data_IF_141776467741
#
_entry.id   IF_141776467741
#
_cell.length_a   1.000
_cell.length_b   1.000
_cell.length_c   1.000
_cell.angle_alpha   90.00
_cell.angle_beta   90.00
_cell.angle_gamma   90.00
#
_symmetry.space_group_name_H-M   'P 1'
#
loop_
_entity.id
_entity.type
_entity.pdbx_description
1 polymer ?
#
# COMPACT_ATOMS: atom_id res chain seq x y z
N UNK A 1 27.56 -25.10 -56.11
CA UNK A 1 27.77 -24.29 -56.95
C UNK A 1 26.78 -23.15 -56.42
N UNK A 2 26.98 -22.74 -55.15
CA UNK A 2 25.84 -21.42 -54.75
C UNK A 2 26.63 -20.33 -53.45
N UNK A 3 27.21 -19.70 -53.71
CA UNK A 3 27.24 -18.60 -52.89
C UNK A 3 27.46 -18.13 -51.53
N UNK A 4 28.34 -18.42 -50.86
CA UNK A 4 28.90 -17.78 -49.64
C UNK A 4 28.06 -15.81 -49.86
N UNK A 5 27.07 -15.82 -48.85
CA UNK A 5 27.01 -14.20 -48.37
C UNK A 5 27.28 -14.06 -46.86
N UNK A 6 28.31 -13.48 -46.23
CA UNK A 6 29.27 -12.80 -45.30
C UNK A 6 28.04 -11.43 -44.61
N UNK A 7 27.01 -11.94 -43.66
CA UNK A 7 26.79 -10.28 -43.55
C UNK A 7 27.58 -9.54 -42.14
N UNK A 8 28.15 -8.89 -42.29
CA UNK A 8 28.93 -7.79 -41.11
C UNK A 8 27.71 -7.16 -40.56
N UNK A 9 27.56 -7.27 -38.91
CA UNK A 9 26.56 -7.04 -37.95
C UNK A 9 27.89 -5.58 -37.56
N UNK A 10 27.92 -4.46 -38.02
CA UNK A 10 28.00 -3.30 -37.20
C UNK A 10 27.37 -2.84 -36.06
N UNK A 11 28.21 -3.55 -35.05
CA UNK A 11 28.21 -3.04 -33.70
C UNK A 11 28.26 -2.02 -33.28
N UNK A 12 27.38 -0.93 -32.85
CA UNK A 12 27.50 0.60 -32.27
C UNK A 12 27.33 0.91 -30.73
N UNK A 13 29.24 1.00 -30.70
CA UNK A 13 29.34 1.11 -29.57
C UNK A 13 28.79 2.75 -29.18
N UNK A 14 27.64 2.82 -28.21
CA UNK A 14 27.31 3.83 -27.67
C UNK A 14 27.36 3.88 -26.65
N UNK A 15 28.33 4.45 -25.80
CA UNK A 15 28.13 5.85 -24.84
C UNK A 15 27.27 5.06 -23.65
N UNK A 16 28.31 4.31 -22.81
CA UNK A 16 27.72 4.52 -21.44
C UNK A 16 27.33 6.39 -20.83
N UNK A 17 26.26 6.40 -20.71
CA UNK A 17 25.38 7.62 -19.87
C UNK A 17 26.06 7.71 -18.67
N UNK A 18 26.25 8.67 -18.42
CA UNK A 18 26.62 9.01 -16.68
C UNK A 18 25.28 8.84 -15.56
N UNK A 19 26.04 7.99 -14.60
CA UNK A 19 25.02 8.09 -13.88
C UNK A 19 24.12 8.92 -12.95
N UNK A 20 22.91 9.17 -12.66
CA UNK A 20 22.52 9.87 -12.22
C UNK A 20 23.34 10.49 -11.05
N UNK A 21 23.61 12.51 -10.94
CA UNK A 21 24.16 13.06 -9.82
C UNK A 21 23.28 12.57 -8.95
N UNK A 22 24.24 13.31 -7.40
CA UNK A 22 22.62 12.83 -6.56
C UNK A 22 21.97 13.72 -6.14
N UNK A 23 20.99 13.91 -5.90
CA UNK A 23 19.94 14.41 -5.30
C UNK A 23 19.94 15.67 -4.82
N UNK A 24 19.81 17.11 -5.09
CA UNK A 24 19.84 17.94 -4.32
C UNK A 24 18.83 17.75 -3.33
N UNK A 25 19.02 17.50 -2.20
CA UNK A 25 18.38 17.15 -0.78
C UNK A 25 17.49 19.00 -0.97
N UNK A 26 16.30 18.27 -0.78
CA UNK A 26 15.57 20.10 -0.73
C UNK A 26 15.84 20.87 0.47
N UNK A 27 16.66 21.74 0.44
CA UNK A 27 17.07 22.66 1.68
C UNK A 27 15.66 23.01 2.00
N UNK A 28 15.25 22.01 3.33
CA UNK A 28 14.08 22.88 3.84
C UNK A 28 14.85 24.24 4.57
N UNK A 29 13.46 25.25 4.23
CA UNK A 29 13.76 26.46 4.54
C UNK A 29 13.88 26.61 5.75
N UNK A 30 14.55 27.79 6.12
CA UNK A 30 15.10 27.99 7.89
C UNK A 30 13.64 28.42 7.95
N UNK A 31 13.16 27.50 9.19
CA UNK A 31 11.85 28.17 9.86
C UNK A 31 11.17 28.06 10.10
N UNK A 32 10.43 26.37 9.52
CA UNK A 32 9.51 26.03 9.70
C UNK A 32 9.48 25.00 11.08
N UNK A 33 8.54 25.36 12.11
CA UNK A 33 8.29 24.84 13.67
C UNK A 33 7.80 23.13 13.22
N UNK A 34 8.35 22.82 14.26
CA UNK A 34 8.26 21.24 14.87
C UNK A 34 7.00 20.99 14.23
N UNK A 35 6.45 20.00 13.93
CA UNK A 35 4.63 19.61 14.17
C UNK A 35 4.87 18.79 15.58
N UNK A 36 3.28 19.10 16.37
CA UNK A 36 3.69 18.36 18.01
C UNK A 36 2.90 16.73 17.18
N UNK A 37 3.24 15.89 17.91
CA UNK A 37 2.89 14.51 18.06
C UNK A 37 1.25 14.54 18.05
N UNK A 38 0.51 13.85 16.62
CA UNK A 38 -0.51 13.90 16.34
C UNK A 38 -1.52 13.23 16.79
N UNK A 39 -2.60 13.58 16.86
CA UNK A 39 -3.77 12.58 17.79
C UNK A 39 -4.68 12.42 16.46
N UNK A 40 -5.30 11.49 15.91
CA UNK A 40 -6.34 11.44 15.01
C UNK A 40 -7.41 12.08 15.48
N UNK A 41 -8.18 12.61 14.48
CA UNK A 41 -9.41 13.55 14.61
C UNK A 41 -10.70 12.21 14.17
N UNK A 42 -11.91 12.78 14.70
CA UNK A 42 -13.43 11.54 14.53
C UNK A 42 -13.53 12.07 13.25
N UNK A 43 -13.55 10.53 12.57
CA UNK A 43 -14.25 10.61 11.18
C UNK A 43 -15.93 11.57 11.19
N UNK A 44 -16.26 12.37 10.57
CA UNK A 44 -17.53 13.03 10.41
C UNK A 44 -18.53 12.19 10.18
N UNK A 45 -19.64 12.07 11.36
CA UNK A 45 -20.69 11.19 11.11
C UNK A 45 -21.34 10.64 10.33
N UNK A 46 -21.35 11.03 8.99
CA UNK A 46 -22.13 11.19 7.56
C UNK A 46 -20.74 10.04 6.65
N UNK A 47 -19.59 9.95 7.03
CA UNK A 47 -19.05 9.05 6.57
C UNK A 47 -18.99 8.42 7.15
N UNK A 48 -19.00 8.03 8.50
CA UNK A 48 -19.39 6.91 9.42
C UNK A 48 -20.67 6.09 9.34
N UNK A 49 -21.71 6.59 8.95
CA UNK A 49 -23.40 6.42 8.31
C UNK A 49 -23.23 5.34 6.88
N UNK A 50 -21.73 6.26 5.58
CA UNK A 50 -22.43 5.96 4.84
C UNK A 50 -21.26 4.42 4.87
N UNK A 51 -20.32 4.43 5.74
CA UNK A 51 -19.54 3.55 6.08
C UNK A 51 -20.15 2.33 6.77
N UNK A 52 -21.37 2.28 7.50
CA UNK A 52 -22.06 1.43 8.01
C UNK A 52 -22.88 1.01 6.95
N UNK A 53 -23.72 1.77 5.78
CA UNK A 53 -24.37 1.39 4.99
C UNK A 53 -23.64 0.32 3.73
N UNK A 54 -22.26 0.60 3.92
CA UNK A 54 -21.74 0.08 2.54
C UNK A 54 -21.60 -1.39 2.79
N UNK A 55 -21.41 -2.32 1.75
CA UNK A 55 -20.95 -3.63 1.81
C UNK A 55 -20.10 -4.01 2.33
N UNK A 56 -20.01 -5.47 2.97
CA UNK A 56 -18.49 -5.92 4.03
C UNK A 56 -17.73 -6.41 3.05
N UNK A 57 -16.37 -5.87 3.51
CA UNK A 57 -15.18 -6.34 2.24
C UNK A 57 -14.84 -8.19 2.66
N UNK A 58 -14.38 -8.42 1.51
CA UNK A 58 -13.77 -9.77 1.84
C UNK A 58 -12.96 -10.11 0.80
N UNK A 59 -11.96 -10.89 0.50
CA UNK A 59 -10.94 -11.66 -0.22
C UNK A 59 -11.04 -12.46 -1.17
N UNK A 60 -11.24 -12.75 -2.08
CA UNK A 60 -11.40 -14.06 -3.31
C UNK A 60 -10.32 -14.84 -4.05
N UNK A 61 -10.92 -15.80 -4.76
CA UNK A 61 -10.49 -16.25 -6.47
C UNK A 61 -11.18 -16.23 -6.96
N UNK A 62 -11.00 -16.17 -8.19
CA UNK A 62 -11.74 -15.57 -9.33
C UNK A 62 -11.47 -17.44 -9.96
N UNK A 63 -12.13 -17.67 -11.17
CA UNK A 63 -12.09 -19.19 -11.55
C UNK A 63 -10.72 -19.17 -12.24
N UNK A 64 -10.19 -18.17 -12.75
CA UNK A 64 -8.61 -17.99 -12.95
C UNK A 64 -7.75 -17.85 -12.26
N UNK A 65 -7.97 -18.41 -10.85
CA UNK A 65 -6.67 -18.38 -10.04
C UNK A 65 -6.60 -17.00 -8.96
N UNK A 66 -6.59 -15.64 -10.30
CA UNK A 66 -6.28 -14.19 -10.06
C UNK A 66 -7.22 -14.18 -8.58
N UNK A 67 -6.48 -13.84 -7.74
CA UNK A 67 -6.90 -12.65 -6.28
C UNK A 67 -7.47 -11.41 -6.56
N UNK A 68 -8.33 -11.43 -6.28
CA UNK A 68 -9.47 -10.23 -5.82
C UNK A 68 -9.79 -9.85 -4.17
N UNK A 69 -10.03 -8.31 -3.97
CA UNK A 69 -10.87 -8.01 -2.76
C UNK A 69 -12.74 -7.55 -3.35
N UNK A 70 -12.88 -7.86 -3.27
CA UNK A 70 -14.09 -7.13 -2.91
C UNK A 70 -14.59 -6.34 -1.82
N UNK A 71 -15.23 -5.09 -2.34
CA UNK A 71 -15.52 -4.13 -1.29
C UNK A 71 -14.58 -3.91 -0.42
N UNK A 72 -13.21 -3.67 -0.75
CA UNK A 72 -12.17 -3.06 -0.05
C UNK A 72 -11.83 -1.85 -0.17
N UNK A 73 -12.77 -1.05 0.10
CA UNK A 73 -12.75 0.51 -0.37
C UNK A 73 -12.54 1.29 0.56
N UNK A 74 -12.12 1.00 2.35
CA UNK A 74 -11.89 2.22 2.73
C UNK A 74 -12.59 2.29 4.25
N UNK A 75 -13.73 1.68 3.89
CA UNK A 75 -15.18 1.91 4.76
C UNK A 75 -14.69 1.03 6.81
N UNK A 76 -14.00 -0.14 6.15
CA UNK A 76 -13.83 -0.69 7.48
C UNK A 76 -12.67 -0.22 8.38
N UNK A 77 -11.62 0.62 7.61
CA UNK A 77 -10.69 2.12 8.36
C UNK A 77 -11.21 3.32 8.75
N UNK A 78 -12.41 3.53 8.32
CA UNK A 78 -13.30 4.44 8.69
C UNK A 78 -14.37 4.16 10.18
N UNK A 79 -14.81 2.93 10.05
CA UNK A 79 -15.34 2.10 11.27
C UNK A 79 -14.45 2.22 12.33
N UNK A 80 -13.32 1.90 12.07
CA UNK A 80 -12.35 1.34 13.12
C UNK A 80 -11.79 2.50 13.80
N UNK A 81 -11.74 3.76 13.53
CA UNK A 81 -10.94 4.93 13.54
C UNK A 81 -12.18 5.75 14.31
N UNK A 82 -13.60 5.68 14.13
CA UNK A 82 -15.00 6.06 14.56
C UNK A 82 -14.88 5.69 15.73
N UNK A 83 -14.69 3.91 15.97
CA UNK A 83 -14.59 3.17 17.10
C UNK A 83 -13.62 3.86 18.19
N UNK A 84 -12.35 4.15 17.57
CA UNK A 84 -11.15 4.73 18.19
C UNK A 84 -11.25 5.62 19.24
N UNK A 85 -11.91 6.71 18.34
CA UNK A 85 -12.19 7.95 18.73
C UNK A 85 -13.61 7.87 19.53
N UNK A 86 -14.19 7.09 20.07
CA UNK A 86 -15.37 7.38 20.81
C UNK A 86 -16.31 7.32 20.43
N UNK A 87 -16.73 7.04 19.22
CA UNK A 87 -18.05 7.05 18.51
C UNK A 87 -18.11 5.42 18.62
N UNK A 88 -20.02 5.40 19.37
CA UNK A 88 -20.47 3.96 19.49
C UNK A 88 -21.14 3.17 17.97
N UNK A 89 -21.80 4.13 16.80
CA UNK A 89 -22.47 4.33 16.22
C UNK A 89 -21.47 3.49 15.65
N UNK A 90 -20.53 3.26 15.47
CA UNK A 90 -19.63 2.66 14.08
C UNK A 90 -19.17 0.95 14.70
N UNK A 91 -19.54 0.29 16.09
CA UNK A 91 -18.99 -0.70 16.87
C UNK A 91 -19.57 -1.96 16.55
N UNK A 92 -20.81 -2.06 16.51
CA UNK A 92 -21.71 -3.30 16.14
C UNK A 92 -21.44 -3.48 14.30
N UNK A 93 -21.39 -2.40 13.35
CA UNK A 93 -20.39 -2.99 11.87
C UNK A 93 -19.41 -3.20 12.25
N UNK A 94 -18.49 -2.58 13.20
CA UNK A 94 -16.82 -2.82 13.04
C UNK A 94 -16.98 -4.38 13.34
N UNK A 95 -17.35 -4.57 14.31
CA UNK A 95 -17.68 -6.39 14.65
C UNK A 95 -17.78 -7.30 13.81
N UNK A 96 -19.24 -6.92 12.68
CA UNK A 96 -19.52 -7.70 11.76
C UNK A 96 -18.59 -7.36 11.33
N UNK A 97 -17.92 -6.68 10.48
CA UNK A 97 -16.67 -6.38 9.56
C UNK A 97 -15.71 -7.60 9.86
N UNK A 98 -15.59 -7.68 10.91
CA UNK A 98 -14.28 -8.22 11.76
C UNK A 98 -14.54 -10.02 11.60
N UNK A 99 -15.71 -10.16 12.11
CA UNK A 99 -16.56 -11.37 11.87
C UNK A 99 -16.43 -12.02 10.80
N UNK A 100 -16.43 -11.06 9.48
CA UNK A 100 -17.31 -11.46 8.16
C UNK A 100 -15.84 -11.86 7.52
N UNK A 101 -14.48 -11.42 7.91
CA UNK A 101 -13.34 -11.69 6.74
C UNK A 101 -12.70 -13.11 8.02
N UNK A 102 -12.86 -13.42 9.20
CA UNK A 102 -12.78 -14.74 9.72
C UNK A 102 -13.12 -15.92 9.40
N UNK A 103 -13.90 -15.99 8.39
CA UNK A 103 -15.05 -17.46 8.05
C UNK A 103 -14.85 -17.10 6.38
N UNK A 104 -14.98 -18.69 6.20
CA UNK A 104 -16.00 -18.84 4.91
C UNK A 104 -14.80 -18.45 3.68
N UNK A 105 -13.37 -18.77 4.27
CA UNK A 105 -12.73 -18.46 3.09
C UNK A 105 -12.42 -17.18 2.54
N UNK A 106 -12.69 -15.70 3.52
CA UNK A 106 -12.66 -14.45 3.22
C UNK A 106 -11.78 -13.55 3.81
N UNK A 107 -10.57 -14.53 4.60
CA UNK A 107 -9.24 -13.70 4.74
C UNK A 107 -8.21 -13.60 3.72
N UNK A 108 -7.95 -12.52 3.79
CA UNK A 108 -6.16 -12.32 3.25
C UNK A 108 -5.77 -12.87 2.97
N UNK A 109 -4.71 -13.15 1.58
CA UNK A 109 -3.33 -14.27 1.21
C UNK A 109 -2.57 -13.89 1.56
N UNK A 110 -1.82 -12.78 2.41
CA UNK A 110 -0.74 -12.69 2.48
C UNK A 110 0.58 -13.21 2.24
N UNK A 111 0.35 -13.23 1.13
CA UNK A 111 1.53 -13.87 -0.16
C UNK A 111 2.81 -12.88 0.25
N UNK A 112 2.57 -11.48 0.58
CA UNK A 112 3.91 -10.58 0.32
C UNK A 112 3.61 -9.71 -0.80
N UNK A 113 2.87 -9.94 -1.48
CA UNK A 113 2.80 -9.52 -2.98
C UNK A 113 1.53 -8.21 -3.24
N UNK A 114 1.35 -7.93 -4.91
CA UNK A 114 0.18 -6.88 -5.05
C UNK A 114 -1.00 -6.55 -4.15
N UNK A 115 -1.35 -7.99 -3.55
CA UNK A 115 -2.76 -8.13 -2.99
C UNK A 115 -2.52 -7.34 -1.56
N UNK A 116 -1.41 -7.16 -1.11
CA UNK A 116 -0.80 -6.82 0.51
C UNK A 116 -1.37 -4.77 0.31
N UNK A 117 -1.71 -4.47 -1.22
CA UNK A 117 -2.63 -3.14 -0.84
C UNK A 117 -3.69 -3.39 -0.88
N UNK A 118 -4.38 -4.20 -0.71
CA UNK A 118 -6.24 -4.23 -0.45
C UNK A 118 -5.98 -5.04 0.83
N UNK A 119 -5.28 -6.04 1.10
CA UNK A 119 -5.11 -6.43 2.59
C UNK A 119 -5.12 -5.04 3.45
N UNK A 120 -4.25 -4.44 3.62
CA UNK A 120 -4.47 -2.88 4.28
C UNK A 120 -5.31 -2.41 5.06
N UNK A 121 -6.89 -2.40 4.32
CA UNK A 121 -8.16 -1.95 4.75
C UNK A 121 -8.44 -3.28 5.58
N UNK A 122 -7.70 -4.68 6.01
CA UNK A 122 -8.66 -5.58 7.02
C UNK A 122 -7.36 -5.11 7.97
N UNK A 123 -6.05 -5.31 7.59
CA UNK A 123 -5.30 -5.18 8.89
C UNK A 123 -4.85 -3.74 9.23
N UNK A 124 -5.39 -3.25 8.72
CA UNK A 124 -5.20 -1.93 9.44
C UNK A 124 -6.53 -1.46 10.49
N UNK A 125 -7.28 -2.03 10.03
CA UNK A 125 -8.76 -2.05 10.68
C UNK A 125 -8.54 -2.69 12.21
N UNK A 126 -7.84 -3.95 11.96
CA UNK A 126 -7.52 -4.99 13.35
C UNK A 126 -6.45 -4.08 13.92
N UNK A 127 -5.87 -3.67 13.69
CA UNK A 127 -4.38 -2.37 14.28
C UNK A 127 -5.40 -1.59 15.17
N UNK A 128 -6.17 -0.58 14.69
CA UNK A 128 -6.90 0.19 15.28
C UNK A 128 -8.26 -0.46 16.11
N UNK A 129 -9.26 -1.43 15.57
CA UNK A 129 -9.54 -1.78 16.28
C UNK A 129 -9.27 -2.79 17.72
N UNK A 130 -7.82 -3.40 18.04
CA UNK A 130 -7.38 -3.71 19.25
C UNK A 130 -7.05 -2.88 19.87
N UNK A 131 -6.90 -1.57 19.29
CA UNK A 131 -6.44 -0.09 20.50
C UNK A 131 -8.01 0.67 21.25
N UNK A 132 -9.31 -0.23 20.87
CA UNK A 132 -10.36 0.20 21.46
C UNK A 132 -11.06 -1.14 22.52
N UNK A 133 -10.79 -1.11 23.80
CA UNK A 133 -11.11 -1.97 24.97
C UNK A 133 -12.83 -2.52 24.50
N UNK A 134 -13.64 -1.31 24.15
CA UNK A 134 -14.81 -1.81 24.02
C UNK A 134 -15.11 -2.39 23.02
N UNK A 135 -14.44 -2.17 21.58
CA UNK A 135 -14.92 -3.32 20.89
C UNK A 135 -14.24 -4.69 20.79
N UNK A 136 -12.93 -4.79 21.39
CA UNK A 136 -11.85 -5.69 21.14
C UNK A 136 -12.81 -6.60 21.80
N UNK A 137 -12.39 -6.70 23.37
CA UNK A 137 -13.29 -7.27 24.81
C UNK A 137 -14.85 -8.28 24.05
N UNK A 138 -15.32 -7.79 22.66
CA UNK A 138 -16.73 -8.50 22.48
C UNK A 138 -16.36 -9.78 21.69
N UNK A 139 -15.00 -9.88 21.38
CA UNK A 139 -14.56 -10.36 20.49
C UNK A 139 -14.02 -11.86 21.43
N UNK A 140 -14.68 -13.11 20.68
CA UNK A 140 -14.14 -14.63 20.93
C UNK A 140 -12.66 -14.82 21.14
N UNK A 141 -11.70 -15.38 22.17
CA UNK A 141 -10.78 -15.67 21.96
C UNK A 141 -9.94 -16.23 20.62
N UNK A 142 -11.01 -17.23 20.04
CA UNK A 142 -11.01 -18.16 19.02
C UNK A 142 -10.55 -17.02 17.86
N UNK A 143 -11.47 -15.81 17.69
CA UNK A 143 -11.53 -14.85 16.74
C UNK A 143 -10.52 -13.57 16.48
N UNK A 144 -9.90 -13.16 17.95
CA UNK A 144 -8.68 -13.38 18.44
C UNK A 144 -7.61 -13.74 18.00
N UNK A 145 -7.60 -15.06 17.90
CA UNK A 145 -6.58 -15.68 17.47
C UNK A 145 -6.41 -16.10 16.22
N UNK A 146 -7.33 -15.97 15.36
CA UNK A 146 -7.05 -15.87 13.73
C UNK A 146 -6.71 -14.66 13.59
N UNK A 147 -7.08 -13.73 13.99
CA UNK A 147 -6.82 -11.93 13.48
C UNK A 147 -5.32 -12.23 13.64
N UNK A 148 -4.79 -13.00 15.24
CA UNK A 148 -3.09 -12.77 15.65
C UNK A 148 -2.72 -13.47 14.14
N UNK A 149 -3.31 -14.63 13.78
CA UNK A 149 -2.77 -15.41 12.97
C UNK A 149 -2.50 -15.01 11.31
N UNK A 150 -3.75 -13.89 11.31
CA UNK A 150 -3.76 -13.40 9.83
C UNK A 150 -2.78 -11.84 10.09
N UNK A 151 -2.15 -11.35 10.85
CA UNK A 151 -1.54 -10.15 11.27
C UNK A 151 0.12 -10.94 11.08
N UNK A 152 -0.01 -12.22 11.87
CA UNK A 152 1.49 -12.66 11.53
C UNK A 152 1.75 -13.26 10.81
N UNK A 153 1.13 -13.84 9.68
CA UNK A 153 0.78 -13.72 7.83
C UNK A 153 1.55 -12.80 7.21
N UNK A 154 0.46 -12.49 7.49
CA UNK A 154 0.41 -10.85 6.45
C UNK A 154 1.99 -10.27 6.59
N UNK A 155 2.63 -10.14 8.19
CA UNK A 155 3.94 -9.96 8.42
C UNK A 155 4.80 -10.53 7.67
N UNK A 156 5.04 -12.31 7.74
CA UNK A 156 5.95 -12.66 7.17
C UNK A 156 5.91 -12.59 5.89
N UNK A 157 4.90 -13.10 5.02
CA UNK A 157 4.64 -12.72 3.59
C UNK A 157 5.56 -11.36 3.51
N UNK A 158 5.13 -10.21 3.58
CA UNK A 158 5.74 -8.84 3.74
C UNK A 158 7.07 -8.69 4.10
N UNK A 159 7.52 -9.31 5.25
CA UNK A 159 8.46 -9.50 6.00
C UNK A 159 10.20 -10.36 4.68
N UNK A 160 8.97 -11.83 3.78
CA UNK A 160 9.83 -12.10 2.91
C UNK A 160 10.09 -11.23 1.65
N UNK A 161 9.40 -10.74 1.25
CA UNK A 161 9.46 -10.10 0.20
C UNK A 161 9.88 -8.74 -0.12
N UNK A 162 9.84 -8.10 1.29
CA UNK A 162 10.61 -6.72 1.03
C UNK A 162 11.90 -6.46 1.92
N UNK A 163 12.58 -8.03 2.64
CA UNK A 163 13.75 -7.81 3.32
C UNK A 163 14.46 -7.80 2.29
N UNK A 164 15.78 -7.10 2.90
CA UNK A 164 17.39 -6.82 2.05
C UNK A 164 18.12 -8.47 2.04
N UNK A 165 17.54 -8.90 3.07
CA UNK A 165 18.49 -10.63 2.81
C UNK A 165 17.17 -11.39 1.65
N UNK A 166 16.14 -10.99 1.29
CA UNK A 166 15.78 -11.77 0.20
C UNK A 166 15.87 -10.81 -1.13
N UNK A 167 16.02 -9.49 -0.91
CA UNK A 167 17.01 -8.71 -2.14
C UNK A 167 18.55 -8.20 -2.34
N UNK A 168 19.31 -9.41 -1.58
CA UNK A 168 20.53 -9.21 -1.93
C UNK A 168 20.79 -9.24 -3.38
N UNK A 169 21.80 -8.31 -3.68
CA UNK A 169 22.21 -7.96 -4.69
C UNK A 169 21.78 -8.13 -6.12
N UNK A 170 20.71 -7.60 -5.43
CA UNK A 170 19.24 -6.88 -6.61
C UNK A 170 18.73 -7.94 -7.02
N UNK A 171 18.17 -8.80 -6.55
CA UNK A 171 17.59 -9.90 -6.32
C UNK A 171 15.85 -9.45 -6.52
N UNK A 172 15.00 -10.00 -7.13
CA UNK A 172 13.50 -10.06 -6.68
C UNK A 172 12.87 -11.06 -6.21
N UNK A 173 12.68 -11.17 -4.85
CA UNK A 173 11.86 -12.82 -4.23
C UNK A 173 10.63 -12.94 -5.62
N UNK A 174 10.27 -13.78 -5.36
CA UNK A 174 8.78 -14.17 -5.72
C UNK A 174 7.84 -13.86 -4.57
N UNK A 175 6.49 -14.35 -4.34
CA UNK A 175 5.72 -14.48 -3.13
C UNK A 175 5.47 -15.80 -2.47
N UNK A 176 5.00 -15.80 -1.20
CA UNK A 176 5.55 -16.88 -0.69
C UNK A 176 4.36 -17.79 -1.53
N UNK A 177 3.85 -17.55 -2.47
CA UNK A 177 2.72 -18.56 -3.28
C UNK A 177 3.51 -18.45 -4.42
N UNK A 178 4.56 -18.18 -4.87
CA UNK A 178 5.45 -18.17 -6.26
C UNK A 178 5.17 -16.67 -7.04
N UNK A 179 4.31 -16.09 -6.84
CA UNK A 179 4.25 -14.87 -7.51
C UNK A 179 5.72 -14.10 -7.91
N UNK A 180 5.45 -13.36 -9.00
CA UNK A 180 6.42 -12.89 -10.02
C UNK A 180 6.46 -11.68 -10.30
N UNK A 181 4.83 -11.33 -10.39
CA UNK A 181 4.75 -9.90 -10.05
C UNK A 181 4.60 -8.94 -8.90
N UNK A 182 6.19 -8.88 -8.27
CA UNK A 182 5.72 -8.15 -7.72
C UNK A 182 7.67 -7.59 -6.79
N UNK A 183 8.07 -6.42 -6.53
CA UNK A 183 9.39 -6.16 -6.11
C UNK A 183 8.99 -4.57 -5.00
N UNK A 184 9.93 -4.74 -4.43
CA UNK A 184 10.32 -3.97 -3.47
C UNK A 184 10.40 -2.09 -3.29
N UNK A 185 10.99 -2.17 -4.71
CA UNK A 185 11.69 -1.00 -5.62
C UNK A 185 10.59 -0.76 -6.88
N UNK A 186 9.33 -1.03 -6.48
CA UNK A 186 8.25 -0.73 -7.52
C UNK A 186 7.96 0.16 -7.64
N UNK A 187 6.59 0.48 -8.21
CA UNK A 187 5.92 1.69 -7.93
C UNK A 187 5.09 1.51 -6.85
N UNK A 188 4.53 2.78 -5.89
CA UNK A 188 3.29 3.05 -5.25
C UNK A 188 2.56 1.72 -4.64
N UNK A 189 2.14 1.77 -5.92
CA UNK A 189 0.94 0.66 -5.29
C UNK A 189 1.11 -0.79 -5.14
N UNK A 190 2.60 -1.40 -5.48
CA UNK A 190 3.09 -2.30 -4.75
C UNK A 190 3.45 -1.92 -3.36
N UNK A 191 4.49 -1.09 -3.29
CA UNK A 191 5.26 -0.82 -2.16
C UNK A 191 4.72 -0.37 -0.98
N UNK A 192 3.42 0.28 -1.04
CA UNK A 192 2.79 0.68 0.16
C UNK A 192 2.24 -0.31 0.79
N UNK A 193 1.47 -1.61 -0.16
CA UNK A 193 0.87 -3.32 0.56
C UNK A 193 2.10 -3.44 1.41
N UNK A 194 2.99 -3.61 1.29
CA UNK A 194 4.02 -4.58 1.48
C UNK A 194 4.74 -3.96 2.69
N UNK A 195 5.43 -2.73 2.53
CA UNK A 195 6.30 -2.47 3.55
C UNK A 195 5.31 -2.19 4.73
N UNK A 196 3.77 -1.12 3.93
CA UNK A 196 2.75 -1.09 5.08
C UNK A 196 2.21 -2.25 5.93
N UNK A 197 2.49 -3.59 5.74
CA UNK A 197 2.19 -4.43 6.17
C UNK A 197 3.39 -4.98 7.14
N UNK A 198 4.73 -4.40 7.22
CA UNK A 198 5.35 -4.21 7.85
C UNK A 198 5.14 -3.58 9.45
N UNK A 199 4.90 -2.24 8.89
CA UNK A 199 4.46 -1.02 9.66
C UNK A 199 3.40 -1.09 10.76
N UNK A 200 2.53 -1.74 9.73
CA UNK A 200 1.23 -1.88 10.74
C UNK A 200 1.06 -3.63 11.37
N UNK A 201 2.24 -4.19 10.91
CA UNK A 201 1.62 -5.47 11.87
C UNK A 201 2.78 -5.35 12.82
N UNK A 202 4.14 -4.90 12.93
CA UNK A 202 4.77 -4.66 14.22
C UNK A 202 4.10 -3.45 15.23
N UNK A 203 3.50 -2.82 14.98
CA UNK A 203 2.80 -2.11 16.14
C UNK A 203 1.28 -2.78 16.48
N UNK A 204 0.75 -3.79 15.72
CA UNK A 204 -0.21 -4.71 16.46
C UNK A 204 0.49 -5.69 17.31
N UNK A 205 1.74 -6.27 16.58
CA UNK A 205 1.83 -7.41 17.72
C UNK A 205 2.62 -6.75 19.17
N UNK A 206 2.90 -5.17 19.62
CA UNK A 206 3.65 -4.47 19.99
C UNK A 206 4.60 -3.77 20.27
N UNK A 207 5.24 -4.17 18.99
CA UNK A 207 6.32 -3.27 18.38
C UNK A 207 7.48 -4.53 18.35
N UNK A 208 8.90 -3.44 18.02
CA UNK A 208 10.27 -4.23 17.67
C UNK A 208 9.73 -5.92 18.46
N UNK A 209 10.57 -5.43 19.69
CA UNK A 209 10.62 -6.93 20.51
C UNK A 209 9.90 -8.06 20.04
N UNK A 210 8.69 -7.87 20.30
CA UNK A 210 7.52 -8.68 19.94
C UNK A 210 7.63 -9.33 18.56
N UNK A 211 7.93 -8.13 17.43
CA UNK A 211 8.23 -9.00 16.26
C UNK A 211 9.45 -9.51 16.14
N UNK A 212 10.25 -9.00 16.45
CA UNK A 212 11.43 -9.64 16.28
C UNK A 212 11.59 -11.08 16.97
N UNK A 213 11.40 -11.14 17.53
CA UNK A 213 11.19 -12.15 18.32
C UNK A 213 10.16 -13.21 17.41
N UNK A 214 8.72 -13.43 17.05
CA UNK A 214 8.22 -14.02 16.37
C UNK A 214 8.84 -13.98 14.93
N UNK A 215 9.92 -13.41 14.37
CA UNK A 215 9.93 -13.28 12.69
C UNK A 215 11.53 -14.57 13.37
N UNK A 216 12.43 -14.33 14.17
CA UNK A 216 13.60 -15.06 14.81
C UNK A 216 13.24 -16.45 14.73
N UNK A 217 12.31 -16.75 15.87
CA UNK A 217 11.61 -17.76 15.91
C UNK A 217 10.38 -18.75 15.69
N UNK A 218 10.28 -18.09 14.00
CA UNK A 218 9.22 -18.65 13.26
C UNK A 218 9.71 -20.20 12.34
N UNK A 219 8.98 -20.89 12.73
CA UNK A 219 8.57 -22.40 11.86
C UNK A 219 7.50 -22.25 11.28
N UNK A 220 8.11 -22.36 9.88
CA UNK A 220 6.69 -22.31 9.25
C UNK A 220 5.72 -23.72 8.79
N UNK A 221 6.68 -24.76 9.08
CA UNK A 221 5.65 -26.00 9.52
C UNK A 221 4.56 -25.53 10.19
N UNK A 222 5.14 -25.47 11.75
CA UNK A 222 3.99 -25.33 12.86
C UNK A 222 3.27 -24.21 12.04
N UNK A 223 3.86 -23.25 11.66
CA UNK A 223 3.03 -21.89 11.10
C UNK A 223 1.39 -22.45 10.49
N UNK A 224 2.07 -23.17 9.28
CA UNK A 224 1.08 -23.92 8.40
C UNK A 224 0.05 -24.48 9.18
N UNK A 225 0.24 -25.24 10.33
CA UNK A 225 -0.55 -26.41 11.31
C UNK A 225 -1.48 -25.13 12.30
N UNK A 226 -1.32 -24.28 12.52
CA UNK A 226 -1.58 -23.35 13.35
C UNK A 226 -2.98 -22.56 12.61
N UNK A 227 -2.24 -21.99 11.01
CA UNK A 227 -3.41 -21.49 10.46
C UNK A 227 -4.43 -22.43 9.70
N UNK A 228 -4.13 -23.84 9.56
CA UNK A 228 -5.20 -24.87 8.93
C UNK A 228 -6.26 -24.98 10.36
N UNK A 229 -5.53 -25.30 11.74
CA UNK A 229 -6.49 -25.59 13.09
C UNK A 229 -7.34 -24.53 12.78
N UNK A 230 -6.85 -22.85 12.69
CA UNK A 230 -7.76 -22.25 13.49
C UNK A 230 -9.07 -21.97 12.17
N UNK A 231 -8.63 -22.65 11.31
CA UNK A 231 -9.45 -22.73 9.82
C UNK A 231 -9.48 -21.53 8.88
N UNK A 232 -7.87 -21.36 8.99
CA UNK A 232 -7.75 -20.47 7.72
C UNK A 232 -7.11 -21.15 6.84
N UNK A 233 -7.68 -21.77 6.12
CA UNK A 233 -7.27 -22.95 5.09
C UNK A 233 -7.03 -21.97 3.89
N UNK A 234 -7.57 -21.06 3.51
CA UNK A 234 -6.78 -20.39 2.11
C UNK A 234 -4.94 -19.84 2.36
N UNK A 235 -5.32 -19.05 3.88
CA UNK A 235 -3.56 -18.87 4.74
C UNK A 235 -3.23 -19.97 4.18
N UNK A 236 -3.21 -21.21 4.89
CA UNK A 236 -2.09 -22.36 4.79
C UNK A 236 -2.36 -22.68 3.17
N UNK A 237 -2.90 -22.52 2.35
CA UNK A 237 -2.63 -23.02 0.99
C UNK A 237 -2.20 -21.76 0.79
N UNK A 238 -2.09 -20.83 0.72
CA UNK A 238 -0.98 -19.60 0.31
C UNK A 238 0.88 -20.18 0.49
N UNK A 239 0.68 -20.50 2.29
CA UNK A 239 1.73 -20.92 2.78
C UNK A 239 2.56 -22.12 2.54
N UNK A 240 1.46 -22.83 2.33
CA UNK A 240 1.83 -24.17 1.67
C UNK A 240 2.08 -24.69 0.14
N UNK A 241 2.25 -23.23 -0.38
CA UNK A 241 2.30 -23.70 -1.95
C UNK A 241 3.84 -24.39 -2.43
N UNK A 242 4.99 -23.98 -2.16
CA UNK A 242 5.82 -24.75 -2.57
C UNK A 242 5.76 -26.56 -2.08
N UNK A 243 4.81 -26.54 -0.95
CA UNK A 243 4.97 -28.50 -1.18
C UNK A 243 3.62 -28.74 -2.07
N UNK A 244 2.90 -28.02 -2.48
CA UNK A 244 0.97 -28.71 -2.70
C UNK A 244 1.50 -27.97 -4.14
N UNK A 245 2.18 -27.45 -4.88
CA UNK A 245 2.03 -27.05 -6.50
C UNK A 245 3.59 -26.27 -6.76
N UNK A 246 4.77 -27.27 -6.31
CA UNK A 246 6.15 -27.04 -6.26
C UNK A 246 6.57 -26.14 -7.83
N UNK A 247 6.04 -26.83 -8.69
CA UNK A 247 5.71 -25.78 -10.26
C UNK A 247 5.61 -24.43 -10.32
N UNK A 248 5.45 -23.75 -9.07
CA UNK A 248 4.54 -22.34 -9.02
C UNK A 248 5.63 -21.45 -8.60
N UNK A 249 7.05 -21.81 -8.44
CA UNK A 249 8.29 -21.34 -7.97
C UNK A 249 8.18 -20.61 -6.59
N UNK A 250 7.22 -21.44 -5.62
CA UNK A 250 7.03 -20.48 -4.41
C UNK A 250 8.57 -21.13 -3.65
N UNK A 251 8.64 -20.28 -2.67
CA UNK A 251 10.13 -20.42 -1.76
C UNK A 251 9.93 -21.15 -1.12
N UNK A 252 10.86 -22.13 -0.51
CA UNK A 252 10.92 -23.23 0.33
C UNK A 252 11.00 -22.72 2.09
N UNK A 253 10.98 -23.43 2.71
CA UNK A 253 10.11 -23.08 3.88
C UNK A 253 11.56 -22.52 5.09
N UNK A 254 12.56 -22.86 4.76
CA UNK A 254 14.04 -22.71 4.58
C UNK A 254 14.33 -21.53 3.99
N UNK A 255 14.30 -21.17 3.28
CA UNK A 255 13.84 -19.74 2.18
C UNK A 255 13.74 -18.57 3.18
N UNK A 256 12.18 -18.96 3.21
CA UNK A 256 11.22 -17.94 3.81
C UNK A 256 11.72 -17.52 5.25
N UNK A 257 12.16 -18.93 6.14
CA UNK A 257 12.65 -18.77 8.15
C UNK A 257 14.05 -17.75 7.75
N UNK A 258 15.02 -18.41 6.60
CA UNK A 258 16.14 -17.33 6.09
C UNK A 258 16.28 -16.01 6.16
N UNK A 259 15.20 -15.71 5.32
CA UNK A 259 15.10 -14.38 4.85
C UNK A 259 14.60 -13.25 5.62
N UNK A 260 13.53 -13.40 7.12
CA UNK A 260 12.58 -12.70 7.60
C UNK A 260 13.43 -12.76 8.89
N UNK A 261 14.67 -13.23 9.24
CA UNK A 261 15.25 -13.24 10.48
C UNK A 261 15.99 -11.65 10.39
N UNK A 262 16.57 -11.76 11.61
CA UNK A 262 17.30 -9.65 11.91
C UNK A 262 16.37 -9.00 10.71
N UNK A 263 14.97 -8.95 10.75
CA UNK A 263 14.90 -8.15 9.57
C UNK A 263 15.20 -6.66 9.23
N UNK A 264 15.61 -6.28 7.67
CA UNK A 264 15.55 -4.52 7.57
C UNK A 264 15.34 -4.83 6.35
N UNK A 265 14.95 -3.35 6.21
CA UNK A 265 14.78 -2.91 5.02
C UNK A 265 15.46 -1.22 4.65
N UNK A 266 16.27 -1.90 3.68
CA UNK A 266 17.20 -0.80 3.23
C UNK A 266 17.84 -0.36 4.07
N UNK A 267 18.54 -1.36 5.26
CA UNK A 267 19.44 -1.22 6.52
C UNK A 267 18.62 -0.68 7.51
N UNK A 268 17.56 -0.31 7.38
CA UNK A 268 16.36 0.10 8.48
C UNK A 268 15.75 -1.10 9.23
N UNK A 269 15.99 -0.90 10.53
CA UNK A 269 15.45 -1.87 11.52
C UNK A 269 14.03 -1.23 12.13
N UNK A 270 13.42 -2.65 12.53
CA UNK A 270 11.99 -2.35 13.68
C UNK A 270 11.70 -1.24 14.71
N UNK A 271 12.83 -0.69 14.79
CA UNK A 271 12.56 0.12 15.64
C UNK A 271 12.76 1.55 15.55
N UNK A 272 13.35 1.62 13.55
CA UNK A 272 13.32 2.90 13.01
C UNK A 272 11.88 2.63 12.08
N UNK A 273 10.78 2.26 12.32
CA UNK A 273 9.40 2.28 11.59
C UNK A 273 9.34 3.40 11.19
N UNK A 274 9.32 4.31 11.68
CA UNK A 274 8.78 6.29 11.16
C UNK A 274 9.89 6.64 9.68
N UNK A 275 11.24 5.72 10.44
CA UNK A 275 12.25 6.43 8.81
C UNK A 275 11.37 5.32 7.45
N UNK A 276 11.21 4.19 7.88
CA UNK A 276 11.00 3.52 6.98
C UNK A 276 9.72 3.91 6.32
N UNK A 277 8.36 4.71 7.25
CA UNK A 277 7.19 5.32 6.49
C UNK A 277 8.02 5.98 5.97
N UNK A 278 8.99 7.19 6.69
CA UNK A 278 9.49 9.05 5.43
C UNK A 278 10.15 7.80 4.22
N UNK A 279 10.50 6.79 4.63
CA UNK A 279 11.43 6.18 3.40
C UNK A 279 10.11 5.72 1.93
N UNK A 280 9.37 5.13 2.88
CA UNK A 280 8.20 5.07 1.82
C UNK A 280 7.31 6.17 1.41
N UNK A 281 6.59 7.05 1.85
CA UNK A 281 6.22 8.60 1.63
C UNK A 281 7.30 8.84 0.58
N UNK A 282 8.16 9.59 1.35
CA UNK A 282 9.04 10.16 0.50
C UNK A 282 9.12 9.39 -1.43
N UNK A 283 9.07 8.39 -1.48
CA UNK A 283 8.72 7.57 -2.74
C UNK A 283 7.22 7.44 -3.64
N UNK A 284 6.32 7.20 -2.82
CA UNK A 284 5.47 7.71 -3.25
C UNK A 284 4.68 9.11 -3.52
N UNK A 285 5.43 10.24 -2.89
CA UNK A 285 4.87 11.47 -3.07
C UNK A 285 6.26 12.17 -3.68
N UNK A 286 7.08 11.52 -4.01
CA UNK A 286 8.05 11.86 -4.81
C UNK A 286 8.29 13.23 -6.07
N UNK A 287 7.39 12.77 -6.93
CA UNK A 287 6.80 13.42 -8.31
C UNK A 287 6.36 14.98 -8.45
N UNK A 288 7.09 15.72 -9.28
CA UNK A 288 6.90 17.20 -9.20
C UNK A 288 4.83 17.49 -9.65
N UNK A 289 4.21 18.51 -8.88
CA UNK A 289 3.06 18.58 -9.22
C UNK A 289 3.02 19.24 -10.67
N UNK A 290 2.05 18.41 -12.05
CA UNK A 290 1.67 18.91 -12.85
C UNK A 290 0.75 17.86 -13.84
N UNK A 291 0.03 18.99 -14.79
CA UNK A 291 -0.85 17.96 -15.49
C UNK A 291 -0.86 17.42 -16.24
N UNK A 292 -0.16 16.20 -16.18
CA UNK A 292 0.47 15.12 -16.86
C UNK A 292 1.54 14.96 -17.84
N UNK A 293 1.66 13.97 -18.46
CA UNK A 293 2.47 13.31 -19.38
C UNK A 293 3.08 14.68 -20.50
N UNK A 294 4.15 14.42 -21.36
CA UNK A 294 4.51 15.87 -21.94
C UNK A 294 3.99 17.13 -21.71
N UNK A 295 4.37 18.26 -20.61
CA UNK A 295 3.83 19.29 -20.47
C UNK A 295 1.97 19.25 -20.34
N UNK A 296 1.31 18.33 -19.83
CA UNK A 296 0.25 18.07 -20.02
C UNK A 296 -0.78 18.13 -21.08
N UNK A 297 0.09 18.15 -22.47
CA UNK A 297 -0.80 17.52 -23.76
C UNK A 297 -0.92 15.82 -23.27
N UNK A 298 -0.12 15.06 -22.44
CA UNK A 298 -0.23 13.52 -22.48
C UNK A 298 0.43 13.14 -24.02
N UNK A 299 0.24 11.62 -23.84
CA UNK A 299 1.05 10.59 -24.98
C UNK A 299 -0.12 10.63 -26.06
N UNK A 300 0.41 10.96 -27.55
CA UNK A 300 -0.41 10.63 -28.81
C UNK A 300 -0.13 9.07 -28.97
N UNK A 301 -1.89 8.79 -29.14
CA UNK A 301 -1.54 7.02 -29.50
C UNK A 301 -1.61 6.68 -31.01
N UNK A 302 -1.33 6.07 -31.07
CA UNK A 302 -1.74 5.57 -32.70
C UNK A 302 -3.25 6.07 -33.47
N UNK A 303 -4.34 6.05 -32.44
CA UNK A 303 -5.40 6.50 -33.36
C UNK A 303 -5.63 7.69 -32.95
N UNK A 304 -4.61 8.62 -32.81
CA UNK A 304 -4.37 10.11 -33.18
C UNK A 304 -5.02 10.68 -31.51
N UNK A 305 -5.72 10.37 -30.61
CA UNK A 305 -5.81 10.47 -29.81
C UNK A 305 -4.61 10.72 -28.56
N UNK A 306 -5.22 11.46 -27.22
CA UNK A 306 -3.95 11.69 -26.42
C UNK A 306 -4.54 11.34 -25.05
N UNK A 307 -3.37 10.41 -24.21
CA UNK A 307 -3.95 10.41 -22.78
C UNK A 307 -2.66 10.74 -21.78
N UNK A 308 -2.75 10.39 -20.48
CA UNK A 308 -2.24 10.31 -19.25
C UNK A 308 -2.02 12.50 -18.74
N UNK A 309 -3.40 12.71 -18.70
CA UNK A 309 -3.04 13.83 -18.86
C UNK A 309 -4.45 14.77 -18.07
N UNK A 310 -4.59 16.23 -17.08
CA UNK A 310 -5.78 16.23 -16.83
C UNK A 310 -6.44 17.31 -17.76
N UNK A 311 -7.93 16.75 -17.70
CA UNK A 311 -9.02 17.01 -18.84
C UNK A 311 -8.88 18.63 -18.75
N UNK A 312 -9.34 19.26 -17.54
CA UNK A 312 -9.78 20.44 -17.13
C UNK A 312 -8.98 20.75 -15.91
N UNK A 313 -8.96 22.27 -15.88
CA UNK A 313 -8.49 23.08 -14.35
C UNK A 313 -7.07 23.30 -14.57
N UNK A 314 -5.79 22.95 -15.88
CA UNK A 314 -4.37 22.74 -15.75
C UNK A 314 -3.84 23.93 -15.09
N UNK A 315 -4.94 25.51 -15.48
CA UNK A 315 -4.61 26.52 -14.95
C UNK A 315 -4.81 26.69 -12.97
N UNK A 316 -5.66 25.67 -12.53
CA UNK A 316 -6.13 26.08 -11.47
C UNK A 316 -5.37 24.74 -10.31
N UNK A 317 -4.47 23.96 -10.84
CA UNK A 317 -4.33 22.72 -10.15
C UNK A 317 -3.31 23.09 -9.08
N UNK A 318 -3.80 22.71 -7.90
CA UNK A 318 -3.20 23.29 -6.74
C UNK A 318 -1.40 22.65 -6.54
N UNK A 319 -0.52 23.95 -5.88
CA UNK A 319 0.52 23.16 -5.93
C UNK A 319 1.66 22.78 -7.43
N UNK A 320 1.33 23.32 -8.04
CA UNK A 320 1.70 23.13 -9.70
C UNK A 320 2.93 23.87 -9.35
N UNK A 321 3.86 22.64 -9.65
CA UNK A 321 5.42 22.90 -9.85
C UNK A 321 6.16 22.36 -8.68
N UNK A 322 5.28 21.94 -7.21
CA UNK A 322 6.27 21.29 -5.91
C UNK A 322 6.26 20.07 -5.70
N UNK A 323 7.15 19.60 -5.13
CA UNK A 323 7.21 18.57 -5.60
C UNK A 323 6.42 17.96 -4.04
N UNK A 324 5.56 16.50 -4.37
CA UNK A 324 4.66 15.35 -3.73
C UNK A 324 3.83 15.43 -4.52
N UNK A 325 4.01 15.57 -5.39
CA UNK A 325 2.66 14.42 -6.36
C UNK A 325 3.05 12.98 -6.36
N UNK A 326 1.67 12.29 -6.74
CA UNK A 326 2.00 10.75 -6.78
C UNK A 326 2.88 10.36 -7.74
N UNK A 327 3.76 9.58 -7.67
CA UNK A 327 4.64 8.93 -8.51
C UNK A 327 3.99 8.55 -9.48
N UNK A 328 3.16 7.94 -9.31
CA UNK A 328 2.03 7.17 -10.44
C UNK A 328 1.62 7.65 -11.66
N UNK A 329 1.92 9.40 -10.98
CA UNK A 329 1.74 10.30 -12.80
C UNK A 329 2.98 10.43 -13.49
N UNK A 330 4.06 9.94 -13.18
CA UNK A 330 5.46 10.04 -13.66
C UNK A 330 5.89 9.15 -13.00
N UNK A 331 5.53 7.93 -13.59
CA UNK A 331 6.09 6.46 -13.23
C UNK A 331 6.19 5.60 -14.57
N UNK A 332 6.98 5.08 -14.63
CA UNK A 332 7.52 3.84 -15.93
C UNK A 332 6.55 2.21 -15.08
N UNK A 333 6.31 1.71 -16.38
CA UNK A 333 5.25 0.64 -16.27
C UNK A 333 6.21 -0.56 -17.54
N UNK A 334 5.42 -1.59 -17.76
CA UNK A 334 5.93 -2.50 -18.76
C UNK A 334 4.87 -2.13 -20.00
N UNK A 335 5.92 -1.58 -21.11
CA UNK A 335 6.03 -0.82 -22.46
C UNK A 335 5.85 0.46 -22.15
N UNK A 336 6.38 1.37 -20.88
CA UNK A 336 6.98 2.59 -21.38
C UNK A 336 6.35 3.85 -20.09
N UNK A 337 6.19 4.97 -20.55
CA UNK A 337 5.26 6.12 -19.29
C UNK A 337 4.04 5.57 -18.37
N UNK A 338 3.74 5.70 -17.41
CA UNK A 338 2.35 5.38 -16.69
C UNK A 338 2.38 7.04 -16.20
N UNK A 339 0.97 7.48 -16.48
CA UNK A 339 0.40 7.92 -15.71
C UNK A 339 -0.90 8.42 -15.79
N UNK A 340 -1.83 7.87 -14.38
CA UNK A 340 -2.76 7.41 -14.16
C UNK A 340 -3.46 7.86 -12.74
N UNK A 341 -4.66 8.78 -12.39
CA UNK A 341 -4.83 8.24 -11.16
C UNK A 341 -5.15 6.83 -10.30
N UNK A 342 -6.16 6.04 -11.07
CA UNK A 342 -5.95 4.75 -11.07
C UNK A 342 -4.98 4.44 -10.16
N UNK A 343 -3.36 4.30 -10.37
CA UNK A 343 -2.49 4.02 -9.91
C UNK A 343 -2.10 4.63 -8.69
N UNK A 344 -2.03 5.72 -8.91
CA UNK A 344 -1.88 7.23 -8.08
C UNK A 344 -2.42 6.97 -6.73
N UNK A 345 -3.76 6.25 -6.73
CA UNK A 345 -4.88 6.38 -5.87
C UNK A 345 -4.30 5.07 -5.19
N UNK A 346 -4.24 3.83 -5.61
CA UNK A 346 -3.94 2.53 -5.20
C UNK A 346 -2.63 3.06 -4.30
N UNK A 347 -1.73 3.42 -4.52
CA UNK A 347 -0.51 4.40 -3.48
C UNK A 347 -1.27 4.90 -2.54
N UNK A 348 -2.03 6.28 -2.89
CA UNK A 348 -2.14 6.94 -1.41
C UNK A 348 -2.83 6.36 -0.61
N UNK A 349 -3.96 5.18 -0.95
CA UNK A 349 -4.90 4.76 -0.43
C UNK A 349 -4.63 3.70 1.09
N UNK A 350 -3.60 2.83 0.72
CA UNK A 350 -2.68 2.01 1.68
C UNK A 350 -1.78 3.38 2.52
N UNK A 351 -1.21 4.08 2.01
CA UNK A 351 -0.44 5.24 3.07
C UNK A 351 -1.34 5.61 3.88
N UNK A 352 -2.42 6.35 3.67
CA UNK A 352 -3.40 6.69 4.39
C UNK A 352 -3.87 5.94 5.65
N UNK A 353 -3.65 4.76 5.54
CA UNK A 353 -3.79 3.70 6.40
C UNK A 353 -2.43 3.41 7.25
N UNK A 354 -1.40 2.77 6.68
CA UNK A 354 -0.57 2.96 7.12
C UNK A 354 -0.64 3.95 8.08
N UNK A 355 -0.51 5.20 7.47
CA UNK A 355 -0.60 6.98 8.46
C UNK A 355 -1.32 6.88 9.75
N UNK A 356 -2.70 6.53 9.38
CA UNK A 356 -3.31 6.33 10.34
C UNK A 356 -3.28 5.29 11.31
N UNK A 357 -2.94 3.82 11.46
CA UNK A 357 -1.99 3.57 12.13
C UNK A 357 -1.06 3.52 13.00
N UNK A 358 0.19 4.41 12.33
CA UNK A 358 1.23 5.10 12.93
C UNK A 358 1.04 6.26 14.34
N UNK A 359 -0.57 7.25 13.57
CA UNK A 359 -1.02 7.98 14.49
C UNK A 359 -1.73 7.26 15.76
N UNK A 360 -2.52 5.98 15.24
CA UNK A 360 -3.34 5.28 16.48
C UNK A 360 -2.22 4.86 17.70
N UNK A 361 -1.43 4.69 17.33
CA UNK A 361 -0.24 3.86 18.18
C UNK A 361 0.46 4.98 18.65
N UNK A 362 0.52 6.06 18.51
CA UNK A 362 1.34 6.89 18.65
C UNK A 362 3.29 7.11 18.10
N UNK A 363 3.55 6.79 17.21
CA UNK A 363 4.28 5.81 16.43
C UNK A 363 5.11 7.11 15.33
N UNK A 364 4.12 8.33 15.07
CA UNK A 364 4.48 9.01 14.51
C UNK A 364 5.19 10.45 15.79
N UNK A 365 6.94 10.54 15.67
CA UNK A 365 7.31 11.58 16.25
C UNK A 365 6.64 13.10 16.22
N UNK A 366 7.07 13.99 17.44
CA UNK A 366 7.05 15.16 16.82
C UNK A 366 8.45 15.81 15.79
N UNK A 367 8.63 16.97 15.32
CA UNK A 367 9.40 17.59 14.45
C UNK A 367 9.55 17.88 12.98
N UNK A 368 10.54 17.80 12.36
CA UNK A 368 11.04 18.68 11.20
C UNK A 368 10.87 17.40 10.16
N UNK A 369 10.86 16.10 10.89
CA UNK A 369 10.86 15.11 9.54
C UNK A 369 9.21 14.71 9.26
N UNK A 370 8.72 15.14 10.39
CA UNK A 370 6.79 14.80 10.65
C UNK A 370 6.91 16.03 9.74
N UNK A 371 7.13 17.16 9.81
CA UNK A 371 6.64 18.29 8.87
C UNK A 371 6.56 18.28 7.48
N UNK A 372 7.96 17.70 7.02
CA UNK A 372 8.58 17.22 5.61
C UNK A 372 7.76 16.43 5.08
N UNK A 373 7.53 15.38 5.89
CA UNK A 373 6.97 13.64 5.28
C UNK A 373 5.23 14.47 4.85
N UNK A 374 4.79 15.46 6.04
CA UNK A 374 2.91 15.76 5.75
C UNK A 374 3.09 16.86 4.93
N UNK A 375 4.11 18.03 4.84
CA UNK A 375 3.96 18.47 3.94
C UNK A 375 3.52 18.18 2.83
N UNK A 376 4.87 16.78 2.34
CA UNK A 376 4.78 15.80 1.01
C UNK A 376 2.97 15.51 0.74
N UNK A 377 3.08 14.85 1.68
CA UNK A 377 1.54 14.04 1.40
C UNK A 377 0.51 14.87 1.27
N UNK A 378 0.52 16.19 2.13
CA UNK A 378 -0.51 17.01 1.63
C UNK A 378 -0.98 17.87 0.20
N UNK A 379 0.38 18.07 -0.32
CA UNK A 379 0.29 18.42 -1.82
C UNK A 379 0.18 16.89 -2.72
N UNK A 380 -0.04 15.54 -2.49
CA UNK A 380 -0.09 14.90 -3.54
C UNK A 380 -1.49 14.63 -3.11
N UNK A 381 -1.82 14.67 -2.29
CA UNK A 381 -3.46 14.33 -1.67
C UNK A 381 -4.26 15.23 -2.11
N UNK A 382 -4.04 16.47 -2.41
CA UNK A 382 -4.42 17.73 -3.03
C UNK A 382 -4.45 17.59 -4.29
N UNK A 383 -3.58 17.75 -4.99
CA UNK A 383 -3.38 17.16 -6.32
C UNK A 383 -4.10 16.16 -6.69
N UNK A 384 -4.00 14.80 -6.46
CA UNK A 384 -5.26 13.76 -6.41
C UNK A 384 -5.90 13.92 -6.68
N UNK A 385 -7.30 15.00 -5.44
CA UNK A 385 -8.55 14.76 -5.37
C UNK A 385 -8.80 16.41 -6.20
N UNK A 386 -8.00 17.46 -6.72
CA UNK A 386 -8.36 18.04 -7.72
C UNK A 386 -8.50 17.33 -9.06
N UNK A 387 -7.58 16.39 -9.46
CA UNK A 387 -7.65 15.44 -10.84
C UNK A 387 -8.43 15.08 -11.14
N UNK A 388 -8.70 14.25 -10.17
CA UNK A 388 -10.50 13.20 -9.78
C UNK A 388 -11.32 14.29 -9.95
N UNK A 389 -11.68 15.28 -9.43
CA UNK A 389 -13.12 15.77 -9.69
C UNK A 389 -12.79 17.02 -11.14
N UNK A 390 -11.58 17.17 -11.65
CA UNK A 390 -11.59 17.05 -13.33
C UNK A 390 -11.20 16.79 -14.02
N UNK A 391 -11.56 15.44 -14.06
CA UNK A 391 -11.42 14.58 -14.81
C UNK A 391 -9.53 13.97 -15.10
N UNK A 392 -9.14 13.04 -15.25
CA UNK A 392 -7.77 11.94 -15.83
C UNK A 392 -8.17 11.09 -16.75
N UNK A 393 -7.10 11.61 -17.83
CA UNK A 393 -7.51 10.32 -19.11
C UNK A 393 -6.02 9.71 -18.48
N UNK A 394 -6.17 8.10 -18.11
CA UNK A 394 -5.59 7.35 -17.50
C UNK A 394 -4.58 6.37 -18.95
N UNK A 395 -3.15 7.18 -18.70
CA UNK A 395 -2.15 6.38 -19.73
C UNK A 395 -1.45 4.96 -18.69
N UNK A 396 -1.31 3.91 -19.18
CA UNK A 396 -0.39 2.29 -18.42
C UNK A 396 -0.57 1.68 -19.90
N UNK A 397 0.82 1.33 -19.88
CA UNK A 397 1.08 -0.27 -20.41
C UNK A 397 1.13 0.51 -22.14
N UNK A 398 1.36 1.61 -22.09
CA UNK A 398 1.18 1.89 -23.65
C UNK A 398 -0.30 2.42 -24.15
N UNK A 399 -1.11 2.19 -23.25
CA UNK A 399 -2.42 2.57 -23.86
C UNK A 399 -3.48 3.98 -23.01
N UNK A 400 -4.46 3.70 -23.56
CA UNK A 400 -5.40 4.47 -22.80
C UNK A 400 -6.21 3.68 -22.16
N UNK A 401 -6.53 3.70 -20.70
CA UNK A 401 -7.32 3.01 -19.69
C UNK A 401 -8.01 3.63 -19.44
N UNK A 402 -8.39 5.24 -20.43
CA UNK A 402 -10.06 5.43 -20.17
C UNK A 402 -9.62 7.05 -19.18
N UNK A 403 -10.78 7.81 -19.37
CA UNK A 403 -11.18 8.55 -18.35
C UNK A 403 -11.84 8.27 -16.58
N UNK A 404 -11.12 8.75 -15.62
CA UNK A 404 -11.57 8.78 -14.35
C UNK A 404 -12.34 10.02 -14.27
N UNK A 405 -13.04 10.30 -13.87
CA UNK A 405 -13.50 11.67 -13.13
C UNK A 405 -14.82 11.31 -11.99
N UNK A 406 -14.78 12.10 -10.83
CA UNK A 406 -15.75 11.87 -10.06
C UNK A 406 -17.11 12.86 -10.02
N UNK A 407 -18.44 13.07 -9.66
CA UNK A 407 -18.40 11.16 -8.66
C UNK A 407 -18.53 9.96 -10.19
N UNK A 408 -17.22 9.19 -9.43
CA UNK A 408 -17.53 7.90 -10.14
C UNK A 408 -19.17 7.04 -10.46
N UNK A 409 -19.28 6.74 -11.46
CA UNK A 409 -21.20 6.17 -11.21
C UNK A 409 -21.02 5.06 -10.04
N UNK A 410 -21.95 4.98 -9.01
CA UNK A 410 -22.06 4.29 -7.73
C UNK A 410 -20.83 4.07 -6.27
N UNK A 411 -21.28 3.93 -5.53
CA UNK A 411 -20.48 3.42 -4.45
C UNK A 411 -19.58 2.25 -5.00
N UNK A 412 -18.35 2.67 -4.85
CA UNK A 412 -17.35 1.42 -4.69
C UNK A 412 -15.84 1.85 -4.92
N UNK A 413 -15.37 2.81 -5.38
CA UNK A 413 -14.15 3.80 -6.02
C UNK A 413 -13.52 3.67 -4.61
N UNK A 414 -14.57 4.18 -3.23
CA UNK A 414 -13.63 4.14 -1.96
C UNK A 414 -12.85 5.60 -2.04
N UNK A 415 -13.16 6.54 -2.42
CA UNK A 415 -12.77 7.85 -2.52
C UNK A 415 -13.80 8.44 -1.70
N UNK A 416 -15.02 7.79 -1.77
CA UNK A 416 -16.02 8.64 -0.16
C UNK A 416 -15.07 8.13 1.13
N UNK A 417 -14.62 7.41 0.94
CA UNK A 417 -13.93 6.99 2.55
C UNK A 417 -12.71 7.65 2.38
N UNK A 418 -11.60 7.47 1.41
CA UNK A 418 -10.24 7.68 1.59
C UNK A 418 -10.06 9.25 1.62
N UNK A 419 -10.69 10.19 0.82
CA UNK A 419 -10.74 11.48 0.91
C UNK A 419 -11.26 12.35 2.20
N UNK A 420 -12.80 11.92 2.98
CA UNK A 420 -12.89 12.10 4.48
C UNK A 420 -11.55 11.67 5.22
N UNK A 421 -11.19 10.46 5.15
CA UNK A 421 -10.09 10.15 5.68
C UNK A 421 -8.77 10.66 5.71
N UNK A 422 -8.36 11.68 4.56
CA UNK A 422 -7.18 12.64 4.25
C UNK A 422 -7.69 13.96 4.69
N UNK A 423 -8.99 14.62 4.51
CA UNK A 423 -8.98 15.98 4.91
C UNK A 423 -9.78 16.20 6.34
N UNK A 424 -10.40 15.31 6.87
CA UNK A 424 -11.15 15.18 7.91
C UNK A 424 -10.43 14.39 9.31
N UNK A 425 -9.54 13.47 8.90
CA UNK A 425 -9.32 12.54 10.11
C UNK A 425 -7.63 12.79 10.21
N UNK A 426 -7.04 13.19 8.70
CA UNK A 426 -5.70 13.25 9.50
C UNK A 426 -4.85 14.45 8.96
N UNK A 427 -5.59 15.31 8.17
CA UNK A 427 -5.03 16.14 8.15
C UNK A 427 -5.03 17.78 9.12
N UNK A 428 -6.14 17.56 9.24
CA UNK A 428 -7.03 18.24 10.97
C UNK A 428 -6.34 18.06 12.03
N UNK A 429 -5.44 16.60 12.13
CA UNK A 429 -4.42 16.45 13.08
C UNK A 429 -3.24 16.89 13.28
N UNK A 430 -3.29 17.67 12.05
CA UNK A 430 -1.71 18.44 11.68
C UNK A 430 -1.93 19.89 11.74
N UNK A 431 -3.09 20.43 12.07
CA UNK A 431 -3.72 22.00 11.69
C UNK A 431 -3.50 22.18 10.07
N UNK A 432 -3.79 21.21 9.21
CA UNK A 432 -4.08 21.52 7.61
C UNK A 432 -5.52 21.17 6.81
#
# INVERSE_FOLDING_TARGET
MRRLLSFLVMMSLLGCGAGPTPEEEASLGEGEAGLAAPVLASPPQATVDQAIAAPLGWFGVNSSGGRYCSNCNGQSIILAIAAFKGNTSADARLLQQMRYVLGNNRDPFANGGYMAQHERMMTGMFAIAKRTPRVWAQLTAAEKTKIDLIMKATLVGSAYTTSDTSNAGGATPTGIDGDTNLDRDWNPNYREGMVGAMLVSTLYLGGRTATDTFLDGYKHASFVTQLSSAGLTRLASVFNTNVSTPSAGAPSAAIIQSAIRDYRYKGLALDQLFDIYVLLANDTFSATVDCGLNGGAGVVLSTGEHSGYLVEGCAQLPNKGKVGQLKEFRSVDANGARSSITYAYDGLKPDLINHAVLMAYGAIPSGTTTTAVVSRISVGAKDLFFKAAHGYRNYAKGKDQGLFQLPATGLGSGYEFNRPLWEKVIAPAYGL
#
